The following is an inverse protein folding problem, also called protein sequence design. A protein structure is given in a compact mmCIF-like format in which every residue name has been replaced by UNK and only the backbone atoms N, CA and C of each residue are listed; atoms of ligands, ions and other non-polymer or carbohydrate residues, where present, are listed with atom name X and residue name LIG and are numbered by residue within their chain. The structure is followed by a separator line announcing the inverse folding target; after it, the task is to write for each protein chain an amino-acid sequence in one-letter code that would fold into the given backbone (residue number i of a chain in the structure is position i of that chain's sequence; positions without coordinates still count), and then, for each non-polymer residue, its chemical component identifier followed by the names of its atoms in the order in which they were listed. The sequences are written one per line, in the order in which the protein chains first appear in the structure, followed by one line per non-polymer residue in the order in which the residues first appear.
data_IF_574253533187
#
_entry.id   IF_574253533187
#
_cell.length_a   1.000
_cell.length_b   1.000
_cell.length_c   1.000
_cell.angle_alpha   90.00
_cell.angle_beta   90.00
_cell.angle_gamma   90.00
#
_symmetry.space_group_name_H-M   'P 1'
#
loop_
_entity.id
_entity.type
_entity.pdbx_description
1 polymer ?
#
# COMPACT_ATOMS: atom_id res chain seq x y z
N UNK A 1 3.03 -21.71 24.31
CA UNK A 1 2.74 -21.33 22.92
C UNK A 1 2.02 -20.57 22.26
N UNK A 2 1.40 -20.02 23.31
CA UNK A 2 0.68 -18.42 23.12
C UNK A 2 1.85 -17.38 22.30
N UNK A 3 2.99 -17.40 22.12
CA UNK A 3 4.06 -16.63 21.72
C UNK A 3 3.91 -16.80 20.47
N UNK A 4 3.48 -18.17 20.18
CA UNK A 4 3.74 -18.18 18.37
C UNK A 4 2.51 -17.62 17.97
N UNK A 5 1.39 -18.06 18.53
CA UNK A 5 0.37 -17.65 18.78
C UNK A 5 0.20 -16.09 18.06
N UNK A 6 0.40 -15.14 19.00
CA UNK A 6 0.41 -13.91 18.80
C UNK A 6 1.34 -13.43 18.16
N UNK A 7 3.03 -13.91 17.59
CA UNK A 7 3.73 -13.64 16.64
C UNK A 7 3.20 -13.52 15.17
N UNK A 8 2.72 -14.89 15.42
CA UNK A 8 1.66 -15.11 14.01
C UNK A 8 0.68 -14.03 13.61
N UNK A 9 0.07 -13.45 14.56
CA UNK A 9 -0.96 -12.58 14.34
C UNK A 9 -0.57 -11.20 13.98
N UNK A 10 0.87 -10.40 14.55
CA UNK A 10 1.44 -9.61 14.64
C UNK A 10 1.97 -9.49 12.72
N UNK A 11 2.72 -10.98 12.62
CA UNK A 11 3.16 -10.48 11.16
C UNK A 11 2.59 -10.72 10.22
N UNK A 12 1.06 -11.05 10.56
CA UNK A 12 -0.44 -10.87 9.40
C UNK A 12 -0.59 -9.59 9.38
N UNK A 13 -0.74 -8.95 10.81
CA UNK A 13 -1.01 -7.76 10.78
C UNK A 13 -0.02 -7.24 9.84
N UNK A 14 1.21 -6.87 9.68
CA UNK A 14 2.27 -5.79 9.39
C UNK A 14 2.01 -6.64 7.67
N UNK A 15 2.35 -7.68 7.14
CA UNK A 15 1.67 -8.34 5.98
C UNK A 15 0.68 -7.23 5.26
N UNK A 16 -0.75 -7.12 5.78
CA UNK A 16 -1.78 -6.50 5.41
C UNK A 16 -1.76 -4.71 5.30
N UNK A 17 -1.14 -4.16 6.62
CA UNK A 17 -0.51 -3.22 6.56
C UNK A 17 0.29 -2.68 5.23
N UNK A 18 1.78 -3.40 5.01
CA UNK A 18 2.36 -3.47 4.24
C UNK A 18 1.66 -3.20 2.58
N UNK A 19 0.93 -3.87 2.68
CA UNK A 19 0.13 -4.35 1.06
C UNK A 19 -0.66 -3.30 0.67
N UNK A 20 -1.43 -2.73 2.23
CA UNK A 20 -2.53 -1.57 2.00
C UNK A 20 -1.33 -0.20 1.26
N UNK A 21 -0.62 -0.35 2.00
CA UNK A 21 0.75 1.20 1.94
C UNK A 21 0.77 1.27 0.46
N UNK A 22 1.54 -0.25 -0.04
CA UNK A 22 1.93 -0.37 -1.38
C UNK A 22 0.74 -0.03 -2.47
N UNK A 23 -0.65 -0.32 -2.09
CA UNK A 23 -1.58 0.09 -3.16
C UNK A 23 -1.59 1.37 -3.02
N UNK A 24 -1.88 1.86 -2.05
CA UNK A 24 -1.73 3.56 -1.80
C UNK A 24 -1.09 4.26 -2.45
N UNK A 25 0.17 3.83 -2.62
CA UNK A 25 1.03 4.79 -3.21
C UNK A 25 1.68 4.38 -4.50
N UNK A 26 0.91 3.18 -5.31
CA UNK A 26 0.60 2.75 -6.81
C UNK A 26 -0.40 3.58 -6.88
N UNK A 27 -1.34 3.63 -6.10
CA UNK A 27 -2.70 4.59 -6.58
C UNK A 27 -2.29 5.92 -6.77
N UNK A 28 -1.58 6.65 -5.75
CA UNK A 28 -0.73 8.11 -5.71
C UNK A 28 -0.09 8.43 -7.18
N UNK A 29 0.61 7.70 -7.49
CA UNK A 29 1.64 7.60 -8.42
C UNK A 29 0.79 7.76 -9.84
N UNK A 30 -0.11 6.71 -9.77
CA UNK A 30 -0.98 6.78 -10.60
C UNK A 30 -1.64 8.33 -10.94
N UNK A 31 -2.56 8.86 -10.39
CA UNK A 31 -2.92 9.87 -10.48
C UNK A 31 -2.37 11.34 -10.82
N UNK A 32 -0.86 10.71 -10.23
CA UNK A 32 0.18 11.99 -10.70
C UNK A 32 0.25 12.00 -11.54
N UNK A 33 0.36 10.98 -12.41
CA UNK A 33 0.71 10.80 -13.94
C UNK A 33 -0.22 11.14 -14.72
N UNK A 34 -2.03 11.18 -14.20
CA UNK A 34 -2.48 11.55 -15.38
C UNK A 34 -3.12 12.91 -15.16
N UNK A 35 -2.48 13.59 -13.91
CA UNK A 35 -2.47 15.42 -13.55
C UNK A 35 -1.57 15.86 -15.09
N UNK A 36 -0.15 14.82 -14.96
CA UNK A 36 0.82 15.60 -16.18
C UNK A 36 0.23 15.53 -17.06
N UNK A 37 -0.37 14.45 -17.70
CA UNK A 37 -0.49 13.72 -19.63
C UNK A 37 -1.48 14.68 -19.27
N UNK A 38 -2.50 14.97 -18.42
CA UNK A 38 -4.04 16.16 -18.26
C UNK A 38 -3.19 17.79 -18.98
N UNK A 39 -2.10 17.86 -18.37
CA UNK A 39 -1.67 19.27 -18.13
C UNK A 39 -0.88 19.40 -19.87
N UNK A 40 -0.44 18.26 -20.15
CA UNK A 40 0.16 18.50 -21.68
C UNK A 40 -0.45 18.35 -22.48
N UNK A 41 -1.81 17.45 -22.33
CA UNK A 41 -2.91 18.37 -23.67
C UNK A 41 -3.56 18.95 -23.71
N UNK A 42 -3.67 19.93 -22.29
CA UNK A 42 -4.37 20.86 -22.14
C UNK A 42 -3.29 21.61 -23.25
#
# INVERSE_FOLDING_TARGET
MRYIVIVYNVIRYIVIVYNVIRYIVILYNVMRYIVIVYNVIR
#
